data_IF_521098360210
#
_entry.id   IF_521098360210
#
_cell.length_a   1.000
_cell.length_b   1.000
_cell.length_c   1.000
_cell.angle_alpha   90.00
_cell.angle_beta   90.00
_cell.angle_gamma   90.00
#
_symmetry.space_group_name_H-M   'P 1'
#
loop_
_entity.id
_entity.type
_entity.pdbx_description
1 polymer ?
#
# COMPACT_ATOMS: atom_id res chain seq x y z
N UNK A 1 5.23 67.25 49.04
CA UNK A 1 5.66 67.13 47.25
C UNK A 1 4.95 65.99 47.32
N UNK A 2 4.12 66.18 46.51
CA UNK A 2 2.94 65.45 45.81
C UNK A 2 2.98 65.28 44.62
N UNK A 3 3.27 63.67 43.62
CA UNK A 3 3.40 63.39 42.58
C UNK A 3 1.63 62.68 42.21
N UNK A 4 1.30 63.64 41.55
CA UNK A 4 -0.21 63.13 40.56
C UNK A 4 0.24 62.44 39.42
N UNK A 5 -0.07 61.39 39.50
CA UNK A 5 -0.25 60.21 38.19
C UNK A 5 -1.65 60.29 37.52
N UNK A 6 -1.23 61.15 36.32
CA UNK A 6 -2.63 61.65 35.45
C UNK A 6 -2.28 60.09 34.56
N UNK A 7 -3.23 59.38 34.33
CA UNK A 7 -3.98 58.71 33.65
C UNK A 7 -4.19 58.81 31.90
N UNK A 8 -3.44 58.46 30.87
CA UNK A 8 -3.80 58.95 29.57
C UNK A 8 -5.73 58.26 29.66
N UNK A 9 -6.19 58.96 28.66
CA UNK A 9 -7.91 58.89 28.85
C UNK A 9 -7.21 58.27 27.13
N UNK A 10 -7.44 56.73 27.14
CA UNK A 10 -7.63 55.97 25.31
C UNK A 10 -8.56 56.36 24.81
N UNK A 11 -8.23 57.48 23.95
CA UNK A 11 -9.45 58.35 22.84
C UNK A 11 -10.22 57.11 22.18
N UNK A 12 -11.56 57.09 22.40
CA UNK A 12 -12.42 56.59 21.33
C UNK A 12 -12.42 55.96 19.74
N UNK A 13 -11.63 57.43 19.31
CA UNK A 13 -11.50 57.19 18.09
C UNK A 13 -10.51 55.93 17.52
N UNK A 14 -9.42 55.75 18.12
CA UNK A 14 -8.53 54.59 17.53
C UNK A 14 -9.20 53.60 17.54
N UNK A 15 -10.11 52.90 18.23
CA UNK A 15 -11.47 51.98 18.34
C UNK A 15 -11.61 51.37 16.72
N UNK A 16 -12.36 52.52 16.09
CA UNK A 16 -12.98 52.40 15.22
C UNK A 16 -12.21 52.69 13.59
N UNK A 17 -10.62 52.69 13.70
CA UNK A 17 -10.08 52.91 12.78
C UNK A 17 -9.33 51.67 12.28
N UNK A 18 -9.26 51.10 14.25
CA UNK A 18 -8.49 49.34 13.80
C UNK A 18 -9.56 48.60 13.07
N UNK A 19 -10.55 48.89 13.49
CA UNK A 19 -12.08 47.59 12.90
C UNK A 19 -12.03 47.69 11.82
N UNK A 20 -11.71 49.22 11.08
CA UNK A 20 -11.54 49.33 9.87
C UNK A 20 -10.75 49.00 8.61
N UNK A 21 -9.76 48.55 9.65
CA UNK A 21 -8.48 48.32 8.86
C UNK A 21 -8.64 46.74 9.06
N UNK A 22 -9.10 46.36 9.88
CA UNK A 22 -8.93 44.42 9.72
C UNK A 22 -10.36 44.08 8.93
N UNK A 23 -11.56 45.00 8.33
CA UNK A 23 -12.37 44.97 7.62
C UNK A 23 -11.92 44.82 6.27
N UNK A 24 -10.94 45.73 6.09
CA UNK A 24 -10.06 46.21 4.97
C UNK A 24 -9.12 44.79 4.21
N UNK A 25 -8.44 44.25 5.48
CA UNK A 25 -7.42 43.13 4.72
C UNK A 25 -8.70 41.77 4.86
N UNK A 26 -8.61 41.72 3.69
CA UNK A 26 -9.94 40.63 3.30
C UNK A 26 -8.88 39.51 4.29
N UNK A 27 -9.69 38.84 4.85
CA UNK A 27 -9.27 37.51 5.61
C UNK A 27 -8.39 36.44 4.31
N UNK A 28 -6.95 36.58 5.21
CA UNK A 28 -6.34 36.17 4.43
C UNK A 28 -6.15 34.67 3.83
N UNK A 29 -6.89 34.31 2.37
CA UNK A 29 -7.21 33.77 1.94
C UNK A 29 -5.89 32.39 2.09
N UNK A 30 -5.87 31.12 2.62
CA UNK A 30 -4.84 30.27 2.82
C UNK A 30 -4.20 29.93 1.78
N UNK A 31 -3.04 29.94 0.99
CA UNK A 31 -2.38 29.78 0.65
C UNK A 31 -2.94 28.64 -0.51
N UNK A 32 -2.86 28.37 -1.90
CA UNK A 32 -3.51 27.61 -2.51
C UNK A 32 -2.14 26.58 -2.69
N UNK A 33 -2.11 25.67 -1.66
CA UNK A 33 -1.20 25.20 -2.06
C UNK A 33 -0.74 23.85 -3.19
N UNK A 34 0.37 23.91 -3.65
CA UNK A 34 0.57 22.69 -4.72
C UNK A 34 0.01 21.64 -4.75
N UNK A 35 0.21 20.13 -5.86
CA UNK A 35 -0.46 19.29 -5.69
C UNK A 35 0.57 18.65 -4.68
N UNK A 36 2.12 19.27 -4.72
CA UNK A 36 3.10 18.10 -3.91
C UNK A 36 3.18 18.65 -2.49
N UNK A 37 2.71 20.06 -2.58
CA UNK A 37 2.78 20.45 -1.38
C UNK A 37 1.99 19.63 -0.34
N UNK A 38 0.17 19.74 -0.38
CA UNK A 38 -0.66 19.46 -0.08
C UNK A 38 -0.65 17.40 0.26
N UNK A 39 0.17 17.47 -0.71
CA UNK A 39 0.82 15.60 -0.52
C UNK A 39 1.78 15.63 1.00
N UNK A 40 2.45 15.73 0.52
CA UNK A 40 3.38 15.93 1.91
C UNK A 40 2.90 16.49 3.18
N UNK A 41 1.89 17.57 3.00
CA UNK A 41 0.96 17.99 4.41
C UNK A 41 0.09 17.28 4.87
N UNK A 42 0.29 16.54 4.14
CA UNK A 42 -1.08 15.22 4.16
C UNK A 42 -2.53 16.06 4.08
N UNK A 43 -3.11 16.84 4.07
CA UNK A 43 -4.18 18.10 3.83
C UNK A 43 -5.26 17.84 2.99
N UNK A 44 -5.38 16.60 2.19
CA UNK A 44 -6.05 16.15 1.49
C UNK A 44 -6.01 16.27 0.02
N UNK A 45 -4.55 15.37 -0.83
CA UNK A 45 -4.63 15.61 -1.98
C UNK A 45 -5.09 14.51 -2.93
N UNK A 46 -5.44 13.35 -2.02
CA UNK A 46 -6.30 11.95 -2.67
C UNK A 46 -7.27 11.93 -2.15
N UNK A 47 -8.94 11.72 -3.19
CA UNK A 47 -9.58 11.40 -2.55
C UNK A 47 -9.72 9.66 -2.72
N UNK A 48 -9.48 8.97 -1.71
CA UNK A 48 -9.16 7.15 -1.95
C UNK A 48 -10.50 6.98 -2.27
N UNK A 49 -11.09 7.17 -0.55
CA UNK A 49 -12.86 6.67 -0.14
C UNK A 49 -13.46 7.17 -0.82
N UNK A 50 -14.10 8.23 -1.45
CA UNK A 50 -14.79 8.62 -2.36
C UNK A 50 -14.94 8.27 -3.53
N UNK A 51 -13.92 7.67 -4.20
CA UNK A 51 -13.48 7.00 -5.29
C UNK A 51 -13.50 5.54 -5.20
N UNK A 52 -14.18 5.08 -3.83
CA UNK A 52 -13.58 3.64 -3.66
C UNK A 52 -14.37 2.59 -4.80
N UNK A 53 -15.54 2.72 -5.41
CA UNK A 53 -15.69 1.93 -6.72
C UNK A 53 -14.59 1.64 -7.77
N UNK A 54 -14.22 2.87 -7.69
CA UNK A 54 -13.05 3.12 -8.44
C UNK A 54 -11.86 1.62 -8.27
N UNK A 55 -11.70 2.19 -6.78
CA UNK A 55 -10.35 1.03 -6.93
C UNK A 55 -10.64 -0.24 -6.85
N UNK A 56 -12.15 -0.55 -6.04
CA UNK A 56 -12.51 -1.82 -6.46
C UNK A 56 -12.47 -2.36 -7.19
N UNK A 57 -13.20 -1.64 -8.87
CA UNK A 57 -12.66 -2.23 -10.03
C UNK A 57 -11.49 -2.39 -10.46
N UNK A 58 -10.38 -1.74 -10.02
CA UNK A 58 -9.04 -2.24 -10.40
C UNK A 58 -8.44 -3.34 -10.02
N UNK A 59 -8.37 -3.28 -8.26
CA UNK A 59 -8.51 -4.46 -7.46
C UNK A 59 -8.86 -5.83 -7.73
N UNK A 60 -10.28 -5.84 -8.86
CA UNK A 60 -11.22 -6.85 -9.15
C UNK A 60 -10.50 -7.39 -10.30
N UNK A 61 -10.16 -6.34 -11.07
CA UNK A 61 -9.31 -6.49 -12.39
C UNK A 61 -7.77 -7.17 -12.34
N UNK A 62 -7.27 -6.59 -11.82
CA UNK A 62 -6.15 -7.57 -10.79
C UNK A 62 -6.01 -8.98 -10.32
N UNK A 63 -7.08 -8.81 -9.83
CA UNK A 63 -7.25 -10.21 -9.07
C UNK A 63 -7.84 -11.29 -10.16
N UNK A 64 -8.94 -10.70 -11.04
CA UNK A 64 -9.31 -11.80 -12.15
C UNK A 64 -7.97 -11.80 -13.00
N UNK A 65 -7.21 -11.39 -13.46
CA UNK A 65 -5.83 -11.35 -14.51
C UNK A 65 -4.71 -12.25 -13.34
N UNK A 66 -4.99 -12.14 -12.39
CA UNK A 66 -3.73 -13.03 -11.59
C UNK A 66 -4.15 -14.24 -11.57
N UNK A 67 -5.55 -14.88 -10.96
CA UNK A 67 -6.23 -15.69 -10.96
C UNK A 67 -6.61 -16.29 -12.24
N UNK A 68 -7.06 -15.77 -13.61
CA UNK A 68 -6.88 -16.62 -14.99
C UNK A 68 -5.43 -16.82 -15.25
N UNK A 69 -4.16 -16.03 -14.45
CA UNK A 69 -2.94 -16.45 -15.51
C UNK A 69 -2.82 -17.70 -14.60
N UNK A 70 -2.50 -18.22 -13.01
CA UNK A 70 -2.45 -19.20 -12.43
C UNK A 70 -3.30 -20.21 -12.65
N UNK A 71 -4.78 -20.18 -13.19
CA UNK A 71 -5.41 -21.45 -13.42
C UNK A 71 -4.96 -21.66 -15.27
N UNK A 72 -4.60 -20.80 -16.53
CA UNK A 72 -4.66 -20.86 -17.58
C UNK A 72 -2.97 -21.08 -17.75
N UNK A 73 -2.07 -20.77 -17.33
CA UNK A 73 -0.47 -20.63 -16.96
C UNK A 73 0.19 -21.50 -16.55
N UNK A 74 -0.26 -21.34 -15.38
CA UNK A 74 0.51 -22.38 -13.82
C UNK A 74 1.52 -21.24 -13.87
N UNK A 75 2.57 -22.46 -12.79
CA UNK A 75 3.71 -21.84 -12.13
C UNK A 75 5.17 -22.91 -12.61
N UNK A 76 5.94 -22.09 -13.08
CA UNK A 76 7.48 -22.66 -13.06
C UNK A 76 7.97 -22.90 -11.43
N UNK A 77 7.60 -24.07 -11.45
CA UNK A 77 8.49 -24.62 -10.26
C UNK A 77 10.01 -24.75 -10.40
N UNK A 78 11.05 -24.34 -9.57
CA UNK A 78 12.18 -24.65 -9.53
C UNK A 78 12.69 -26.19 -9.37
N UNK A 79 13.75 -26.34 -9.88
CA UNK A 79 14.26 -28.00 -9.18
C UNK A 79 13.99 -28.19 -7.51
N UNK A 80 14.36 -27.32 -7.12
CA UNK A 80 13.99 -27.29 -5.84
C UNK A 80 13.05 -27.74 -5.19
N UNK A 81 12.02 -27.77 -5.93
CA UNK A 81 10.38 -28.32 -5.31
C UNK A 81 10.28 -29.51 -6.75
N UNK A 82 10.45 -29.73 -7.60
CA UNK A 82 9.92 -30.65 -8.20
C UNK A 82 11.21 -31.46 -8.83
N UNK A 83 12.01 -31.23 -8.37
CA UNK A 83 13.60 -32.14 -8.52
C UNK A 83 13.90 -31.66 -10.05
N UNK A 84 15.36 -32.53 -10.40
CA UNK A 84 16.18 -32.37 -11.42
C UNK A 84 17.42 -31.41 -11.27
N UNK A 85 18.34 -31.52 -12.35
CA UNK A 85 19.72 -31.08 -12.31
C UNK A 85 19.37 -29.56 -12.92
N UNK A 86 20.33 -28.96 -12.61
CA UNK A 86 21.04 -27.75 -12.91
C UNK A 86 22.18 -27.46 -12.87
N UNK A 87 22.40 -27.24 -13.86
CA UNK A 87 23.87 -26.92 -14.91
C UNK A 87 23.65 -25.29 -15.42
N UNK A 88 25.09 -24.82 -14.26
CA UNK A 88 25.52 -23.23 -14.80
C UNK A 88 26.89 -23.35 -14.99
N UNK A 89 27.50 -22.19 -16.02
CA UNK A 89 28.28 -21.99 -16.41
C UNK A 89 29.06 -20.63 -17.00
N UNK A 90 29.71 -19.96 -16.46
CA UNK A 90 30.22 -18.53 -17.34
C UNK A 90 29.65 -18.37 -18.83
N UNK A 91 28.76 -17.33 -19.64
CA UNK A 91 28.30 -17.47 -20.65
C UNK A 91 28.71 -17.34 -22.05
N UNK A 92 30.16 -16.29 -21.62
CA UNK A 92 30.63 -16.47 -22.44
C UNK A 92 30.74 -15.62 -23.75
N UNK A 93 30.22 -16.31 -24.95
CA UNK A 93 29.90 -15.92 -25.93
C UNK A 93 28.59 -16.88 -26.26
N UNK A 94 28.43 -17.88 -25.47
CA UNK A 94 27.67 -18.79 -25.64
C UNK A 94 26.14 -18.31 -25.69
N UNK A 95 25.48 -18.39 -26.47
CA UNK A 95 23.56 -17.99 -26.84
C UNK A 95 23.37 -18.76 -25.95
N UNK A 96 21.61 -18.87 -25.53
CA UNK A 96 20.87 -19.59 -25.01
C UNK A 96 20.67 -20.76 -26.13
N UNK A 97 19.94 -20.93 -27.34
CA UNK A 97 19.90 -21.49 -28.60
C UNK A 97 21.38 -22.53 -28.64
N UNK A 98 22.46 -22.23 -28.91
CA UNK A 98 23.35 -22.87 -29.09
C UNK A 98 23.36 -23.76 -27.29
N UNK A 99 22.85 -23.44 -26.71
CA UNK A 99 23.01 -24.15 -25.42
C UNK A 99 22.24 -25.41 -24.95
N UNK A 100 21.31 -24.72 -25.75
CA UNK A 100 20.02 -26.03 -25.74
C UNK A 100 20.01 -27.02 -27.08
N UNK A 101 21.24 -26.64 -27.91
CA UNK A 101 21.18 -27.66 -29.00
C UNK A 101 22.71 -28.39 -28.67
N UNK A 102 23.76 -28.02 -27.69
CA UNK A 102 24.40 -28.69 -26.96
C UNK A 102 23.73 -29.95 -26.26
N UNK A 103 22.86 -29.13 -25.14
CA UNK A 103 22.04 -30.11 -24.31
C UNK A 103 21.26 -31.24 -25.23
N UNK A 104 20.29 -30.72 -26.25
CA UNK A 104 19.71 -31.73 -26.71
C UNK A 104 20.49 -32.77 -27.46
N UNK A 105 21.78 -32.37 -27.92
CA UNK A 105 22.88 -33.15 -28.92
C UNK A 105 23.66 -34.21 -27.75
N UNK A 106 23.56 -34.11 -26.56
CA UNK A 106 24.30 -35.01 -25.00
C UNK A 106 23.58 -35.89 -24.90
N UNK A 107 22.01 -35.54 -24.62
CA UNK A 107 20.99 -35.97 -23.56
C UNK A 107 20.17 -36.79 -24.48
N UNK A 108 19.76 -35.97 -25.64
CA UNK A 108 18.65 -36.50 -26.62
C UNK A 108 16.73 -36.03 -26.48
N UNK A 109 17.08 -35.26 -25.49
CA UNK A 109 15.51 -35.09 -25.13
C UNK A 109 15.94 -32.88 -24.60
N UNK A 110 15.08 -32.44 -25.00
CA UNK A 110 15.09 -30.98 -24.87
C UNK A 110 15.07 -30.94 -23.35
N UNK A 111 16.05 -29.60 -22.40
CA UNK A 111 16.01 -29.10 -21.46
C UNK A 111 14.46 -28.10 -20.97
N UNK A 112 14.36 -28.30 -19.67
CA UNK A 112 13.23 -27.50 -19.22
C UNK A 112 13.70 -26.10 -19.35
N UNK A 113 14.25 -25.32 -19.15
CA UNK A 113 14.80 -24.40 -19.33
C UNK A 113 16.59 -23.95 -19.64
N UNK A 114 16.64 -22.62 -20.81
CA UNK A 114 18.08 -22.74 -20.51
C UNK A 114 17.90 -20.67 -20.85
N UNK A 115 18.51 -20.45 -19.89
CA UNK A 115 18.48 -18.76 -18.99
C UNK A 115 19.94 -18.24 -19.48
N UNK A 116 20.29 -16.77 -19.52
CA UNK A 116 21.23 -16.08 -19.30
C UNK A 116 20.67 -15.43 -17.95
N UNK A 117 21.95 -15.19 -16.68
CA UNK A 117 21.67 -14.09 -15.79
C UNK A 117 23.10 -13.53 -15.76
N UNK A 118 23.00 -12.19 -15.93
CA UNK A 118 23.84 -11.14 -15.81
C UNK A 118 24.38 -10.61 -16.83
N UNK A 119 25.39 -9.94 -17.35
CA UNK A 119 25.39 -9.11 -18.27
C UNK A 119 27.40 -8.83 -18.94
N UNK A 120 27.62 -8.95 -19.63
CA UNK A 120 29.34 -9.07 -20.15
C UNK A 120 29.34 -10.23 -19.04
N UNK A 121 31.34 -9.79 -19.06
CA UNK A 121 31.73 -11.05 -18.85
C UNK A 121 31.35 -12.00 -17.41
N UNK A 122 30.42 -11.09 -16.48
CA UNK A 122 29.72 -12.12 -15.25
C UNK A 122 28.75 -12.65 -15.64
N UNK A 123 28.15 -12.88 -17.15
CA UNK A 123 27.03 -13.53 -17.52
C UNK A 123 27.02 -15.27 -17.23
N UNK A 124 26.01 -15.55 -16.55
CA UNK A 124 25.75 -16.78 -16.01
C UNK A 124 25.16 -17.51 -17.38
N UNK A 125 25.48 -18.92 -17.75
CA UNK A 125 23.87 -20.10 -18.29
C UNK A 125 23.81 -20.44 -17.65
N UNK A 126 22.62 -20.87 -17.38
CA UNK A 126 21.80 -21.89 -16.40
C UNK A 126 20.81 -22.57 -17.53
N UNK A 127 21.00 -23.85 -17.44
CA UNK A 127 20.33 -24.71 -17.68
C UNK A 127 19.91 -25.60 -16.75
N UNK A 128 18.60 -26.02 -16.95
CA UNK A 128 17.18 -26.82 -16.24
C UNK A 128 16.97 -27.80 -16.85
N UNK A 129 17.35 -29.01 -16.18
CA UNK A 129 16.88 -30.30 -16.84
C UNK A 129 16.14 -31.21 -15.79
N UNK A 130 15.29 -31.90 -16.37
CA UNK A 130 14.98 -33.32 -15.66
C UNK A 130 15.85 -33.97 -14.82
N UNK A 131 15.63 -34.66 -13.61
CA UNK A 131 16.47 -35.68 -13.09
C UNK A 131 17.71 -36.33 -14.19
N UNK A 132 19.11 -35.77 -14.17
CA UNK A 132 20.22 -36.54 -14.73
C UNK A 132 21.01 -37.65 -14.01
N UNK A 133 21.19 -38.80 -14.89
CA UNK A 133 21.76 -39.49 -14.03
C UNK A 133 23.63 -39.02 -14.04
N UNK A 134 24.57 -39.72 -13.36
CA UNK A 134 25.44 -39.39 -13.37
C UNK A 134 26.56 -39.35 -15.01
N UNK A 135 26.31 -40.40 -15.68
CA UNK A 135 26.99 -40.31 -16.85
C UNK A 135 26.19 -39.16 -18.02
N UNK A 136 24.82 -39.11 -17.99
CA UNK A 136 24.18 -38.08 -19.00
C UNK A 136 25.03 -36.51 -17.50
N UNK A 137 24.96 -36.21 -16.89
CA UNK A 137 25.79 -35.06 -16.16
C UNK A 137 26.98 -34.71 -16.80
N UNK A 138 28.18 -36.16 -17.04
CA UNK A 138 29.39 -36.39 -17.41
C UNK A 138 29.27 -36.11 -19.00
N UNK A 139 28.62 -36.43 -19.59
CA UNK A 139 28.22 -36.15 -21.12
C UNK A 139 28.09 -34.75 -21.37
N UNK A 140 27.08 -34.57 -20.78
CA UNK A 140 26.56 -33.00 -21.16
C UNK A 140 27.42 -31.94 -20.56
N UNK A 141 28.62 -32.46 -19.21
CA UNK A 141 29.77 -31.18 -18.96
C UNK A 141 30.68 -31.51 -20.06
N UNK A 142 30.83 -32.77 -20.27
CA UNK A 142 31.82 -32.89 -21.71
C UNK A 142 31.51 -32.31 -22.89
N UNK A 143 30.24 -32.13 -23.67
CA UNK A 143 29.75 -31.58 -24.42
C UNK A 143 29.99 -30.12 -24.26
N UNK A 144 29.21 -29.82 -23.48
CA UNK A 144 29.37 -27.98 -22.77
C UNK A 144 30.96 -27.45 -22.66
N UNK A 145 31.75 -28.21 -22.06
CA UNK A 145 33.32 -27.81 -22.17
C UNK A 145 33.92 -27.99 -23.54
N UNK A 146 33.30 -28.89 -24.60
CA UNK A 146 33.63 -28.83 -25.98
C UNK A 146 33.83 -27.84 -26.35
N UNK A 147 32.48 -27.37 -26.49
CA UNK A 147 31.95 -26.26 -27.43
C UNK A 147 31.92 -25.04 -26.74
N UNK A 148 31.83 -24.37 -25.52
CA UNK A 148 32.01 -23.21 -24.74
C UNK A 148 33.28 -22.87 -24.07
N UNK A 149 33.87 -23.76 -23.96
CA UNK A 149 35.40 -23.54 -23.17
C UNK A 149 35.25 -23.10 -22.05
N UNK A 150 34.31 -22.97 -20.94
CA UNK A 150 34.20 -21.73 -20.26
C UNK A 150 35.36 -21.56 -18.87
N UNK A 151 35.36 -20.30 -18.61
CA UNK A 151 36.58 -20.24 -18.14
C UNK A 151 36.84 -20.04 -16.56
N UNK A 152 37.41 -20.68 -15.69
CA UNK A 152 37.40 -20.19 -14.42
C UNK A 152 37.83 -18.78 -13.56
N UNK A 153 37.98 -18.39 -12.67
CA UNK A 153 38.10 -16.94 -12.24
C UNK A 153 39.73 -16.78 -12.77
N UNK A 154 40.17 -17.76 -12.87
CA UNK A 154 42.05 -17.59 -13.50
C UNK A 154 41.61 -16.83 -15.01
N UNK A 155 40.87 -16.82 -15.37
CA UNK A 155 40.55 -16.80 -17.21
C UNK A 155 40.79 -18.53 -18.22
N UNK A 156 41.47 -19.32 -17.17
CA UNK A 156 41.74 -20.14 -18.07
C UNK A 156 40.48 -21.19 -18.51
N UNK A 157 40.36 -21.97 -19.73
CA UNK A 157 39.25 -22.85 -19.82
C UNK A 157 39.25 -24.14 -18.99
N UNK A 158 38.16 -24.43 -17.97
CA UNK A 158 38.45 -25.44 -16.76
C UNK A 158 36.78 -25.93 -16.66
N UNK A 159 36.63 -27.12 -16.72
CA UNK A 159 35.94 -28.28 -16.59
C UNK A 159 35.06 -27.63 -15.31
N UNK A 160 36.17 -26.98 -13.72
CA UNK A 160 35.59 -26.56 -12.73
C UNK A 160 35.03 -25.78 -12.88
N UNK A 161 35.05 -24.52 -14.09
CA UNK A 161 33.84 -23.29 -14.20
C UNK A 161 32.13 -24.10 -14.29
N UNK A 162 32.03 -24.95 -14.53
CA UNK A 162 30.86 -25.75 -15.22
C UNK A 162 30.25 -26.37 -13.48
N UNK A 163 29.47 -25.62 -12.79
CA UNK A 163 28.48 -26.32 -11.41
C UNK A 163 27.49 -27.10 -12.01
N UNK A 164 27.61 -27.84 -11.01
CA UNK A 164 25.83 -29.01 -11.23
C UNK A 164 25.24 -29.44 -10.09
N UNK A 165 23.98 -28.99 -9.56
CA UNK A 165 23.35 -29.09 -8.69
C UNK A 165 22.21 -29.81 -8.84
N UNK A 166 21.78 -30.97 -8.10
CA UNK A 166 21.07 -32.20 -8.37
C UNK A 166 20.65 -31.91 -7.64
N UNK A 167 19.11 -32.07 -7.32
CA UNK A 167 17.64 -32.00 -6.54
C UNK A 167 16.95 -33.30 -6.97
N UNK A 168 16.69 -34.39 -5.77
CA UNK A 168 15.85 -35.39 -5.72
C UNK A 168 14.51 -34.90 -5.40
N UNK A 169 13.30 -35.66 -6.35
CA UNK A 169 12.02 -35.62 -6.07
C UNK A 169 11.68 -35.81 -4.77
N UNK A 170 12.30 -36.42 -4.01
CA UNK A 170 11.73 -36.62 -2.74
C UNK A 170 12.12 -35.55 -1.90
N UNK A 171 13.21 -34.85 -1.69
CA UNK A 171 13.93 -33.72 -1.50
C UNK A 171 12.81 -32.19 -1.82
N UNK A 172 12.75 -32.51 -3.15
CA UNK A 172 11.90 -31.14 -3.22
C UNK A 172 9.84 -31.34 -2.99
N UNK A 173 9.64 -32.87 -2.35
CA UNK A 173 8.57 -32.87 -1.89
C UNK A 173 8.28 -32.41 -0.63
N UNK A 174 9.51 -32.70 0.18
CA UNK A 174 9.75 -32.24 1.26
C UNK A 174 9.90 -31.17 1.55
N UNK A 175 10.68 -30.28 1.05
CA UNK A 175 10.85 -28.85 0.87
C UNK A 175 9.38 -27.83 0.79
N UNK A 176 8.73 -28.44 -0.28
CA UNK A 176 7.26 -27.79 -1.00
C UNK A 176 6.37 -27.98 0.40
N UNK A 177 6.06 -28.96 1.42
CA UNK A 177 5.30 -29.64 2.70
C UNK A 177 6.09 -28.08 3.21
N UNK A 178 7.31 -28.38 3.94
CA UNK A 178 7.54 -27.72 4.60
C UNK A 178 7.51 -25.75 4.49
N UNK A 179 7.47 -25.62 3.16
CA UNK A 179 7.21 -23.90 2.33
C UNK A 179 5.48 -23.64 3.00
N UNK A 180 4.65 -24.79 2.59
CA UNK A 180 3.19 -24.56 2.84
C UNK A 180 2.57 -24.36 4.24
N UNK A 181 3.56 -25.74 5.21
CA UNK A 181 3.55 -25.54 6.70
C UNK A 181 4.15 -23.76 7.06
N UNK A 182 4.86 -23.79 6.64
CA UNK A 182 5.38 -21.95 7.05
C UNK A 182 4.37 -21.01 6.72
N UNK A 183 4.14 -21.27 5.54
CA UNK A 183 2.90 -20.26 5.23
C UNK A 183 1.22 -20.22 6.11
N UNK A 184 1.08 -21.27 6.33
CA UNK A 184 0.20 -21.52 7.05
C UNK A 184 -0.08 -21.09 8.79
N UNK A 185 1.47 -21.34 9.19
CA UNK A 185 1.74 -20.94 10.69
C UNK A 185 1.88 -19.43 10.82
N UNK A 186 2.36 -18.69 9.35
CA UNK A 186 2.36 -17.43 9.47
C UNK A 186 1.22 -16.92 9.62
N UNK A 187 0.61 -16.92 8.59
CA UNK A 187 -0.97 -16.24 8.11
C UNK A 187 -1.79 -16.54 9.58
N UNK A 188 -1.85 -17.60 10.50
CA UNK A 188 -2.24 -17.98 11.66
C UNK A 188 -1.58 -17.21 12.72
N UNK A 189 -0.54 -17.20 12.82
CA UNK A 189 0.19 -16.17 13.40
C UNK A 189 0.07 -14.42 13.56
N UNK A 190 -0.06 -14.23 12.28
CA UNK A 190 -0.40 -12.98 11.54
C UNK A 190 -2.13 -12.60 12.03
N UNK A 191 -2.90 -13.26 11.65
CA UNK A 191 -3.92 -13.34 11.91
C UNK A 191 -4.42 -13.05 13.54
N UNK A 192 -4.29 -13.93 14.29
CA UNK A 192 -3.83 -13.93 15.59
C UNK A 192 -3.35 -12.49 16.47
N UNK A 193 -2.39 -11.99 15.81
CA UNK A 193 -1.83 -10.70 16.47
C UNK A 193 -2.96 -9.58 15.90
N UNK A 194 -3.12 -9.86 14.95
CA UNK A 194 -4.30 -9.08 14.29
C UNK A 194 -5.60 -8.96 15.18
N UNK A 195 -6.21 -9.68 15.26
CA UNK A 195 -7.42 -10.09 16.28
C UNK A 195 -7.24 -9.68 17.78
N UNK A 196 -6.03 -9.77 17.97
CA UNK A 196 -5.78 -9.12 19.56
C UNK A 196 -5.32 -7.79 19.52
N UNK A 197 -5.05 -7.46 18.48
CA UNK A 197 -4.56 -5.55 18.28
C UNK A 197 -5.43 -5.43 18.04
N UNK A 198 -6.61 -5.03 16.77
CA UNK A 198 -7.51 -4.57 16.18
C UNK A 198 -8.86 -5.09 16.37
N UNK A 199 -9.76 -4.03 15.87
CA UNK A 199 -11.19 -4.52 15.68
C UNK A 199 -11.72 -5.33 14.49
N UNK A 200 -12.61 -6.20 14.93
CA UNK A 200 -12.75 -7.42 13.68
C UNK A 200 -12.69 -6.72 13.08
N UNK A 201 -13.40 -5.69 12.23
CA UNK A 201 -13.34 -4.89 11.06
C UNK A 201 -11.95 -4.43 10.37
N UNK A 202 -11.17 -3.97 11.16
CA UNK A 202 -9.86 -3.88 10.95
C UNK A 202 -8.76 -5.38 10.44
N UNK A 203 -9.51 -5.96 11.41
CA UNK A 203 -8.69 -7.63 11.22
C UNK A 203 -9.14 -7.92 10.24
N UNK A 204 -10.90 -8.28 9.33
CA UNK A 204 -11.07 -8.48 8.62
C UNK A 204 -10.30 -7.95 6.98
N UNK A 205 -10.32 -6.48 7.01
CA UNK A 205 -9.52 -6.06 6.28
C UNK A 205 -7.89 -6.32 5.68
N UNK A 206 -7.56 -6.11 6.88
CA UNK A 206 -5.91 -6.46 7.25
C UNK A 206 -6.14 -7.96 6.05
N UNK A 207 -6.31 -8.72 6.81
CA UNK A 207 -6.62 -10.44 6.03
C UNK A 207 -6.88 -10.61 4.61
N UNK A 208 -8.33 -9.82 4.13
CA UNK A 208 -8.27 -9.40 2.56
C UNK A 208 -7.59 -9.01 2.11
N UNK A 209 -6.21 -8.18 2.78
CA UNK A 209 -5.41 -7.24 2.08
C UNK A 209 -4.10 -8.17 1.90
N UNK A 210 -3.96 -9.46 2.94
CA UNK A 210 -2.54 -9.87 2.70
C UNK A 210 -3.33 -11.09 1.87
N UNK A 211 -4.67 -11.81 1.42
CA UNK A 211 -4.64 -12.66 0.87
C UNK A 211 -4.46 -12.12 -0.40
N UNK A 212 -5.11 -10.72 -0.71
CA UNK A 212 -4.91 -10.14 -1.97
C UNK A 212 -3.37 -9.96 -2.90
N UNK A 213 -2.63 -9.63 -1.65
CA UNK A 213 -0.89 -9.82 -1.72
C UNK A 213 -0.30 -11.01 -2.56
N UNK A 214 -0.67 -12.01 -1.73
CA UNK A 214 -0.57 -13.49 -2.22
C UNK A 214 -1.20 -13.91 -3.05
N UNK A 215 -2.05 -13.53 -3.83
CA UNK A 215 -2.55 -13.49 -4.74
C UNK A 215 -2.40 -13.15 -6.04
N UNK A 216 -1.67 -11.99 -6.05
CA UNK A 216 -1.24 -10.86 -6.63
C UNK A 216 -0.09 -11.26 -6.89
N UNK A 217 0.83 -11.43 -5.87
CA UNK A 217 2.28 -11.39 -6.47
C UNK A 217 2.38 -13.09 -7.05
N UNK A 218 1.52 -13.68 -6.77
CA UNK A 218 1.67 -15.30 -7.53
C UNK A 218 1.27 -15.42 -8.84
N UNK A 219 0.17 -14.23 -8.83
CA UNK A 219 -0.88 -14.32 -10.43
C UNK A 219 0.45 -13.47 -11.29
N UNK A 220 1.37 -12.37 -10.46
CA UNK A 220 2.44 -12.33 -11.97
C UNK A 220 3.10 -12.92 -11.80
N UNK A 221 3.97 -13.54 -11.34
CA UNK A 221 4.50 -14.92 -10.96
C UNK A 221 4.35 -15.71 -12.00
N UNK A 222 3.44 -16.55 -12.29
CA UNK A 222 2.55 -16.92 -13.41
C UNK A 222 2.24 -15.96 -14.89
N UNK A 223 1.99 -15.47 -14.49
CA UNK A 223 1.88 -13.72 -15.76
C UNK A 223 3.10 -13.92 -16.82
N UNK A 224 4.27 -13.58 -15.86
CA UNK A 224 5.72 -13.41 -16.18
C UNK A 224 6.51 -14.52 -16.30
N UNK A 225 5.93 -15.67 -15.99
CA UNK A 225 6.51 -17.18 -15.83
C UNK A 225 7.91 -17.11 -15.06
N UNK A 226 8.13 -16.43 -13.66
CA UNK A 226 9.31 -16.40 -13.00
C UNK A 226 9.30 -17.88 -12.75
N UNK A 227 10.33 -18.26 -11.86
CA UNK A 227 10.94 -19.30 -11.49
C UNK A 227 10.62 -19.35 -9.90
N UNK A 228 9.86 -20.18 -9.53
CA UNK A 228 9.13 -20.66 -8.10
C UNK A 228 10.42 -21.12 -7.32
N UNK A 229 10.97 -20.86 -6.26
CA UNK A 229 11.83 -21.80 -5.63
C UNK A 229 11.91 -20.77 -4.24
N UNK A 230 11.98 -21.84 -3.12
CA UNK A 230 12.60 -21.55 -1.66
C UNK A 230 12.80 -19.85 -1.23
N UNK A 231 13.24 -19.50 -2.22
CA UNK A 231 13.76 -18.02 -1.90
C UNK A 231 12.33 -17.32 -2.66
N UNK A 232 11.70 -17.82 -3.23
CA UNK A 232 10.42 -16.76 -3.84
C UNK A 232 9.18 -17.44 -2.49
N UNK A 233 9.48 -18.42 -1.97
CA UNK A 233 8.61 -18.64 -0.38
C UNK A 233 9.03 -17.63 0.36
N UNK A 234 10.26 -17.37 0.47
CA UNK A 234 11.24 -16.50 1.95
C UNK A 234 10.66 -15.35 1.73
N UNK A 235 10.64 -14.52 0.56
CA UNK A 235 10.33 -13.49 0.05
C UNK A 235 8.99 -12.93 0.09
N UNK A 236 8.33 -13.96 -0.05
CA UNK A 236 6.67 -13.69 0.28
C UNK A 236 6.33 -13.23 1.71
N UNK A 237 6.78 -14.55 2.81
CA UNK A 237 6.80 -14.06 3.89
C UNK A 237 7.32 -12.92 4.23
N UNK A 238 8.07 -12.34 3.45
CA UNK A 238 9.11 -11.12 4.16
C UNK A 238 8.17 -10.20 3.77
N UNK A 239 7.50 -9.95 2.73
CA UNK A 239 6.76 -8.81 2.00
C UNK A 239 5.40 -8.95 2.83
N UNK A 240 4.70 -10.08 3.10
CA UNK A 240 3.80 -10.13 4.24
C UNK A 240 3.77 -9.09 5.42
N UNK A 241 4.84 -9.17 5.63
CA UNK A 241 5.29 -8.76 6.99
C UNK A 241 5.54 -6.85 6.83
N UNK A 242 6.04 -6.78 5.82
CA UNK A 242 5.87 -5.26 5.29
C UNK A 242 4.32 -4.80 4.91
N UNK A 243 3.86 -4.97 4.11
CA UNK A 243 2.74 -4.88 3.88
C UNK A 243 1.41 -5.22 5.05
N UNK A 244 1.86 -6.05 5.97
CA UNK A 244 1.01 -5.86 7.40
C UNK A 244 1.29 -4.84 8.10
N UNK A 245 2.61 -4.79 8.11
CA UNK A 245 3.57 -2.82 8.71
C UNK A 245 2.63 -1.81 8.24
N UNK A 246 2.91 -1.72 7.05
CA UNK A 246 1.86 -0.58 6.30
C UNK A 246 0.39 -0.26 6.39
N UNK A 247 -0.40 -1.73 6.47
CA UNK A 247 -1.88 -1.69 6.89
C UNK A 247 -2.04 -1.04 8.24
N UNK A 248 -0.96 -1.54 9.12
CA UNK A 248 -1.26 -1.57 10.56
C UNK A 248 -1.37 0.17 10.60
N UNK A 249 0.02 0.77 10.12
CA UNK A 249 0.14 2.40 10.43
C UNK A 249 -1.25 2.86 9.56
N UNK A 250 -1.60 2.74 8.79
CA UNK A 250 -2.67 3.66 8.33
C UNK A 250 -4.36 3.16 9.05
N UNK A 251 -4.26 2.09 9.40
CA UNK A 251 -5.43 2.02 10.87
C UNK A 251 -5.76 2.57 11.62
N UNK A 252 -4.35 2.45 12.65
CA UNK A 252 -4.07 3.05 13.70
C UNK A 252 -4.18 4.42 13.32
N UNK A 253 -3.63 5.13 12.19
CA UNK A 253 -4.04 6.59 12.27
C UNK A 253 -5.89 6.50 11.29
N UNK A 254 -6.37 5.66 11.10
CA UNK A 254 -8.08 5.63 10.89
C UNK A 254 -8.60 5.91 12.08
N UNK A 255 -8.39 4.82 12.96
CA UNK A 255 -8.54 4.72 14.72
C UNK A 255 -8.57 6.29 15.55
N UNK A 256 -7.07 6.86 15.33
CA UNK A 256 -6.98 7.90 15.50
C UNK A 256 -8.13 9.06 15.48
N UNK A 257 -8.02 9.19 14.21
CA UNK A 257 -8.97 10.07 13.58
C UNK A 257 -10.53 10.16 13.96
N UNK A 258 -10.81 8.96 13.67
CA UNK A 258 -12.40 8.54 13.72
C UNK A 258 -12.54 8.51 15.30
N UNK A 259 -11.67 8.56 16.40
CA UNK A 259 -12.29 8.55 17.76
C UNK A 259 -13.18 9.36 18.52
N UNK A 260 -14.01 9.32 18.90
CA UNK A 260 -14.99 9.63 19.34
C UNK A 260 -16.02 10.57 18.29
N UNK A 261 -16.03 10.27 17.25
CA UNK A 261 -17.01 10.51 15.89
C UNK A 261 -18.17 10.25 16.01
N UNK A 262 -18.99 9.75 16.61
CA UNK A 262 -20.03 9.29 17.01
C UNK A 262 -20.96 10.69 17.83
N UNK A 263 -20.28 11.09 18.49
CA UNK A 263 -20.48 12.41 19.20
C UNK A 263 -20.49 13.86 18.29
N UNK A 264 -20.16 13.43 17.25
CA UNK A 264 -19.60 14.82 16.20
C UNK A 264 -20.61 14.78 14.90
N UNK A 265 -21.09 15.80 14.68
CA UNK A 265 -21.87 15.95 13.60
C UNK A 265 -21.70 16.43 12.16
N UNK A 266 -20.27 16.79 12.19
CA UNK A 266 -19.05 17.92 11.45
C UNK A 266 -18.86 16.83 9.96
N UNK A 267 -18.51 15.50 9.93
CA UNK A 267 -17.57 15.00 9.02
C UNK A 267 -18.30 13.10 9.48
N UNK A 268 -18.20 12.45 8.27
CA UNK A 268 -18.36 11.07 7.98
C UNK A 268 -17.18 10.36 8.25
N UNK A 269 -17.43 8.80 8.83
CA UNK A 269 -16.10 8.28 9.09
C UNK A 269 -15.25 8.33 7.51
N UNK A 270 -16.19 7.92 6.57
CA UNK A 270 -15.55 7.69 5.44
C UNK A 270 -14.37 9.43 5.44
N UNK A 271 -15.26 10.39 5.85
CA UNK A 271 -14.30 11.73 5.50
C UNK A 271 -12.85 11.85 6.24
N UNK A 272 -13.61 10.84 7.54
CA UNK A 272 -11.92 11.27 8.73
C UNK A 272 -10.72 10.23 8.30
N UNK A 273 -11.36 8.68 7.33
CA UNK A 273 -10.57 7.76 7.05
C UNK A 273 -9.94 7.95 5.87
N UNK A 274 -10.28 9.17 4.73
CA UNK A 274 -9.52 9.89 4.01
C UNK A 274 -8.84 10.54 4.42
N UNK A 275 -8.86 11.19 5.38
CA UNK A 275 -7.99 12.23 5.86
C UNK A 275 -6.87 11.61 6.39
N UNK A 276 -7.13 10.22 7.05
CA UNK A 276 -6.15 9.34 7.41
C UNK A 276 -4.97 8.71 6.20
N UNK A 277 -5.44 8.62 5.76
CA UNK A 277 -5.08 7.97 4.23
C UNK A 277 -3.92 9.20 3.53
N UNK A 278 -4.70 10.28 3.56
CA UNK A 278 -3.38 11.25 3.20
C UNK A 278 -2.57 11.52 3.93
N UNK A 279 -2.83 11.55 5.67
CA UNK A 279 -1.78 12.04 6.02
C UNK A 279 -0.70 10.65 6.77
N UNK A 280 -1.00 9.83 6.21
CA UNK A 280 -0.07 8.45 6.19
C UNK A 280 0.34 8.00 4.76
N UNK A 281 0.02 8.52 3.68
CA UNK A 281 0.40 8.49 2.15
C UNK A 281 2.44 9.05 2.13
N UNK A 282 2.09 9.63 2.55
CA UNK A 282 3.87 9.95 2.63
C UNK A 282 4.60 8.85 2.81
N UNK A 283 4.22 8.59 4.46
CA UNK A 283 5.07 7.49 4.97
C UNK A 283 5.48 6.30 4.95
N UNK A 284 4.25 5.67 4.15
CA UNK A 284 3.83 4.52 2.96
C UNK A 284 4.81 4.76 1.75
N UNK A 285 4.44 5.73 1.12
CA UNK A 285 5.70 5.91 -0.08
C UNK A 285 7.40 5.97 0.61
N UNK A 286 7.52 6.31 1.43
CA UNK A 286 8.66 6.55 1.36
C UNK A 286 9.39 5.17 2.83
N UNK A 287 8.69 4.95 3.04
CA UNK A 287 8.49 3.03 3.57
C UNK A 287 8.62 2.24 2.22
N UNK A 288 8.22 1.91 1.41
CA UNK A 288 8.28 1.50 0.11
C UNK A 288 9.59 2.12 -0.56
N UNK A 289 9.98 3.59 -0.74
CA UNK A 289 11.10 3.79 -1.67
C UNK A 289 12.18 2.76 -0.59
N UNK A 290 12.38 2.85 0.48
CA UNK A 290 13.83 2.36 1.09
C UNK A 290 13.46 1.19 1.41
N UNK A 291 12.54 0.14 1.23
CA UNK A 291 12.33 -1.15 1.09
C UNK A 291 12.74 -1.60 -0.45
N UNK A 292 12.84 -0.60 -1.19
CA UNK A 292 12.67 -1.15 -2.81
C UNK A 292 14.60 -0.62 -2.88
N UNK A 293 15.04 0.43 -2.00
CA UNK A 293 16.73 0.73 -2.33
C UNK A 293 17.63 -0.80 -2.31
N UNK A 294 17.22 -1.59 -1.05
CA UNK A 294 18.32 -2.60 -1.09
C UNK A 294 17.50 -3.71 -2.55
N UNK A 295 16.78 -3.27 -2.50
CA UNK A 295 16.02 -4.67 -3.30
C UNK A 295 17.08 -4.25 -4.95
N UNK A 296 16.55 -3.17 -5.13
CA UNK A 296 17.66 -2.67 -6.62
C UNK A 296 18.76 -2.88 -6.42
N UNK A 297 19.56 -2.24 -5.52
CA UNK A 297 20.79 -2.64 -5.35
C UNK A 297 21.36 -4.29 -5.32
N UNK A 298 19.93 -5.03 -4.83
CA UNK A 298 20.40 -6.82 -4.79
C UNK A 298 20.46 -6.95 -6.42
N UNK A 299 19.36 -6.68 -7.25
CA UNK A 299 19.20 -7.12 -8.55
C UNK A 299 20.40 -6.31 -9.20
N UNK A 300 21.27 -5.12 -9.32
CA UNK A 300 21.76 -4.56 -10.17
C UNK A 300 23.49 -4.93 -9.77
N UNK A 301 23.95 -5.08 -8.46
CA UNK A 301 25.17 -5.49 -8.22
C UNK A 301 24.92 -7.29 -8.40
N UNK A 302 24.12 -7.81 -7.23
CA UNK A 302 24.20 -9.60 -7.27
C UNK A 302 23.90 -10.30 -8.59
N UNK A 303 22.77 -9.43 -9.37
CA UNK A 303 22.59 -10.54 -10.48
C UNK A 303 23.04 -10.09 -11.04
N UNK A 304 22.67 -8.46 -11.66
CA UNK A 304 23.05 -7.45 -13.22
C UNK A 304 25.10 -8.47 -13.07
N UNK A 305 26.01 -7.33 -12.35
CA UNK A 305 27.07 -7.66 -12.20
C UNK A 305 28.07 -8.49 -11.77
N UNK A 306 27.80 -9.55 -11.11
CA UNK A 306 28.09 -10.39 -10.75
C UNK A 306 27.66 -11.77 -10.87
N UNK A 307 26.25 -12.22 -11.37
CA UNK A 307 25.87 -13.57 -12.18
C UNK A 307 24.93 -14.04 -11.67
N UNK A 308 24.60 -13.83 -10.10
CA UNK A 308 24.40 -14.65 -9.03
C UNK A 308 22.87 -15.10 -9.26
N UNK A 309 22.90 -16.18 -10.14
CA UNK A 309 21.15 -16.48 -10.58
C UNK A 309 20.11 -16.87 -9.17
N UNK A 310 20.67 -17.32 -8.43
CA UNK A 310 19.66 -17.30 -7.19
C UNK A 310 19.14 -16.08 -6.42
N UNK A 311 19.93 -15.43 -6.13
CA UNK A 311 19.07 -14.25 -5.57
C UNK A 311 18.45 -13.46 -6.77
N UNK A 312 18.22 -13.95 -7.69
CA UNK A 312 17.69 -13.15 -8.91
C UNK A 312 15.89 -13.27 -8.23
N UNK A 313 15.72 -14.85 -7.92
CA UNK A 313 14.33 -14.77 -7.41
C UNK A 313 13.68 -14.09 -6.70
N UNK A 314 14.49 -14.15 -5.25
CA UNK A 314 14.64 -13.62 -4.36
C UNK A 314 13.74 -12.11 -3.81
N UNK A 315 15.02 -11.15 -5.47
CA UNK A 315 14.87 -9.26 -5.24
C UNK A 315 13.52 -9.27 -6.45
N UNK A 316 13.05 -10.59 -7.25
CA UNK A 316 12.04 -10.27 -7.74
C UNK A 316 10.50 -10.45 -7.40
N UNK A 317 10.80 -11.43 -6.42
CA UNK A 317 9.59 -11.82 -5.84
C UNK A 317 9.36 -10.06 -4.28
N UNK A 318 10.35 -9.78 -3.78
CA UNK A 318 10.49 -8.61 -3.09
C UNK A 318 9.68 -7.61 -3.87
N UNK A 319 10.32 -6.93 -5.15
CA UNK A 319 9.97 -5.92 -5.87
C UNK A 319 8.72 -5.77 -6.02
N UNK A 320 7.95 -6.88 -6.78
CA UNK A 320 6.74 -7.49 -6.73
C UNK A 320 5.85 -7.54 -5.67
N UNK A 321 6.23 -7.52 -4.51
CA UNK A 321 5.09 -7.94 -3.42
C UNK A 321 5.08 -6.57 -2.88
N UNK A 322 6.29 -5.62 -2.44
CA UNK A 322 6.32 -4.28 -1.61
C UNK A 322 5.56 -3.86 -2.52
N UNK A 323 5.67 -3.38 -4.08
CA UNK A 323 4.60 -3.30 -4.77
C UNK A 323 3.47 -3.07 -4.44
N UNK A 324 2.91 -4.40 -4.75
CA UNK A 324 1.48 -4.91 -4.45
C UNK A 324 1.09 -4.54 -3.10
N UNK A 325 2.28 -4.87 -2.12
CA UNK A 325 1.42 -4.40 -0.90
C UNK A 325 1.34 -2.94 -0.50
N UNK A 326 2.27 -2.34 -1.13
CA UNK A 326 2.05 -0.62 -1.20
C UNK A 326 0.71 -0.08 -1.68
N UNK A 327 0.24 -0.95 -2.84
CA UNK A 327 -0.97 -0.67 -3.19
C UNK A 327 -2.48 -1.17 -2.47
N UNK A 328 -2.44 -2.39 -1.88
CA UNK A 328 -2.96 -2.93 -1.16
C UNK A 328 -3.54 -2.12 -0.25
N UNK A 329 -2.37 -1.61 1.20
CA UNK A 329 -2.95 -1.08 2.19
C UNK A 329 -3.38 0.23 1.76
N UNK A 330 -3.19 1.03 1.09
CA UNK A 330 -3.62 2.24 0.93
C UNK A 330 -5.27 2.42 -0.18
N UNK A 331 -4.87 1.59 -1.51
CA UNK A 331 -6.28 1.54 -2.23
C UNK A 331 -7.04 0.38 -1.98
N UNK A 332 -6.54 -0.67 -1.44
CA UNK A 332 -7.72 -1.60 -0.41
C UNK A 332 -8.36 -2.00 0.41
N UNK A 333 -7.67 -1.97 1.17
CA UNK A 333 -7.67 -2.10 2.42
C UNK A 333 -8.23 -1.10 3.67
N UNK A 334 -7.71 0.40 2.92
CA UNK A 334 -8.82 0.88 3.94
C UNK A 334 -10.15 1.60 3.09
N UNK A 335 -10.17 1.53 2.20
CA UNK A 335 -11.75 1.24 1.46
C UNK A 335 -12.47 0.27 1.94
N UNK A 336 -11.87 -1.31 2.12
CA UNK A 336 -12.37 -2.10 2.39
C UNK A 336 -13.27 -2.28 4.19
N UNK A 337 -12.09 -1.41 4.85
CA UNK A 337 -12.33 -1.27 6.64
C UNK A 337 -13.50 -0.39 6.07
N UNK A 338 -13.52 0.96 5.48
CA UNK A 338 -14.77 1.92 5.78
C UNK A 338 -16.17 1.61 5.45
N UNK A 339 -15.91 0.52 3.88
CA UNK A 339 -17.10 0.19 3.47
C UNK A 339 -17.29 -0.53 4.45
N UNK A 340 -17.00 -1.90 5.36
CA UNK A 340 -17.82 -2.91 6.50
C UNK A 340 -18.22 -1.89 7.44
N UNK A 341 -17.55 -0.64 7.89
CA UNK A 341 -17.76 -0.50 9.27
C UNK A 341 -18.75 0.79 9.13
N UNK A 342 -19.05 0.97 7.38
CA UNK A 342 -20.02 1.75 7.16
C UNK A 342 -21.71 1.07 6.27
N UNK A 343 -21.35 0.04 6.43
CA UNK A 343 -22.44 -0.58 6.15
C UNK A 343 -22.84 -1.13 7.22
N UNK A 344 -22.97 -1.34 8.60
CA UNK A 344 -23.71 -1.91 9.62
C UNK A 344 -23.09 -1.03 10.80
N UNK A 345 -24.09 -1.02 11.98
CA UNK A 345 -23.53 -0.82 13.27
C UNK A 345 -23.90 0.47 13.30
N UNK A 346 -23.68 1.64 14.15
CA UNK A 346 -23.56 2.73 15.04
C UNK A 346 -23.09 3.68 13.84
N UNK A 347 -22.00 3.62 13.26
CA UNK A 347 -21.31 4.77 12.23
C UNK A 347 -22.21 4.38 11.37
N UNK A 348 -22.91 3.38 10.40
CA UNK A 348 -23.57 3.79 9.49
C UNK A 348 -24.99 5.13 9.47
N UNK A 349 -25.65 4.56 10.69
CA UNK A 349 -26.37 5.59 11.29
C UNK A 349 -25.60 6.58 11.35
N UNK A 350 -24.95 7.08 12.07
CA UNK A 350 -24.17 8.10 12.24
C UNK A 350 -23.85 9.06 10.86
N UNK A 351 -23.23 8.39 9.96
CA UNK A 351 -23.33 8.82 8.22
C UNK A 351 -24.28 9.36 7.94
N UNK A 352 -25.62 8.60 8.11
CA UNK A 352 -26.70 8.98 7.50
C UNK A 352 -27.24 10.42 7.78
N UNK A 353 -27.28 10.21 9.89
CA UNK A 353 -27.48 11.80 10.07
C UNK A 353 -26.53 12.66 9.45
N UNK A 354 -25.07 13.09 9.63
CA UNK A 354 -24.39 13.54 8.99
C UNK A 354 -24.99 13.88 7.89
N UNK A 355 -24.96 12.96 6.79
CA UNK A 355 -25.51 13.64 5.31
C UNK A 355 -26.91 14.08 5.78
N UNK A 356 -27.91 13.64 6.14
CA UNK A 356 -29.44 14.02 6.29
C UNK A 356 -29.38 15.94 6.58
N UNK A 357 -28.44 15.76 8.15
CA UNK A 357 -28.10 17.57 8.22
C UNK A 357 -27.43 18.09 7.10
N UNK A 358 -26.18 17.39 6.72
CA UNK A 358 -25.62 18.36 5.14
C UNK A 358 -27.15 18.72 4.11
N UNK A 359 -27.97 18.32 4.05
CA UNK A 359 -29.03 18.59 2.74
C UNK A 359 -29.64 19.31 3.14
N UNK A 360 -30.34 19.24 4.57
CA UNK A 360 -30.91 19.99 5.03
C UNK A 360 -30.51 21.51 4.92
N UNK A 361 -29.70 22.11 5.60
CA UNK A 361 -28.73 23.25 5.61
C UNK A 361 -27.98 23.56 4.03
N UNK A 362 -27.92 22.78 3.20
CA UNK A 362 -27.81 22.81 1.77
C UNK A 362 -29.58 23.52 1.32
N UNK A 363 -30.34 22.74 1.24
CA UNK A 363 -31.99 22.83 0.90
C UNK A 363 -32.08 24.73 1.82
N UNK A 364 -31.98 25.08 2.61
CA UNK A 364 -32.15 25.94 3.81
C UNK A 364 -31.21 27.48 2.81
N UNK A 365 -30.02 26.69 2.24
CA UNK A 365 -29.06 27.98 1.90
C UNK A 365 -29.84 28.19 0.43
N UNK A 366 -30.37 26.81 -0.54
CA UNK A 366 -30.74 27.08 -1.60
C UNK A 366 -31.73 28.06 -2.08
N UNK A 367 -32.86 27.72 -0.77
CA UNK A 367 -34.19 28.86 -0.62
C UNK A 367 -33.79 30.28 -0.38
N UNK A 368 -33.21 30.78 0.76
CA UNK A 368 -32.60 31.60 1.11
C UNK A 368 -31.95 32.55 -0.46
N UNK A 369 -31.18 31.84 -1.36
CA UNK A 369 -30.25 32.36 -2.21
C UNK A 369 -31.59 32.56 -3.61
N UNK A 370 -32.08 31.68 -3.70
CA UNK A 370 -33.59 31.79 -4.35
C UNK A 370 -34.68 33.25 -4.17
N UNK A 371 -34.42 33.16 -3.20
CA UNK A 371 -35.46 34.47 -2.52
C UNK A 371 -34.95 35.63 -2.84
N UNK A 372 -33.37 35.48 -2.76
CA UNK A 372 -32.33 36.24 -2.84
C UNK A 372 -32.88 37.42 -4.46
N UNK A 373 -33.15 36.02 -4.82
CA UNK A 373 -32.61 36.26 -6.75
C UNK A 373 -34.29 36.74 -6.91
N UNK A 374 -35.41 35.84 -6.55
CA UNK A 374 -36.42 36.35 -6.86
C UNK A 374 -36.71 38.31 -6.37
N UNK A 375 -36.25 39.03 -5.31
CA UNK A 375 -36.70 39.98 -4.32
C UNK A 375 -35.38 41.26 -5.36
N UNK A 376 -34.48 40.53 -5.86
CA UNK A 376 -33.66 41.39 -7.19
C UNK A 376 -34.21 41.36 -8.22
N UNK A 377 -34.83 40.06 -8.82
CA UNK A 377 -35.94 40.59 -10.15
C UNK A 377 -36.94 41.26 -9.93
N UNK A 378 -37.55 41.11 -8.79
CA UNK A 378 -39.07 42.01 -8.64
C UNK A 378 -38.08 43.47 -8.21
N UNK A 379 -36.86 44.06 -7.78
CA UNK A 379 -37.07 45.48 -8.32
C UNK A 379 -37.09 45.88 -6.57
N UNK A 380 -37.14 44.81 -5.42
CA UNK A 380 -37.38 44.95 -4.40
C UNK A 380 -35.77 45.08 -3.38
N UNK A 381 -35.19 46.08 -2.67
CA UNK A 381 -33.93 45.97 -1.80
C UNK A 381 -34.55 44.59 -1.02
N UNK A 382 -33.46 44.19 -0.69
CA UNK A 382 -33.35 42.56 0.13
C UNK A 382 -32.85 43.13 1.25
N UNK A 383 -34.47 43.66 2.23
CA UNK A 383 -33.55 44.06 3.53
C UNK A 383 -33.55 42.78 4.20
N UNK A 384 -32.14 42.76 4.42
CA UNK A 384 -31.49 41.68 5.36
C UNK A 384 -32.21 41.75 6.94
N UNK A 385 -33.15 40.96 7.63
CA UNK A 385 -33.60 41.15 8.57
C UNK A 385 -32.42 40.89 9.17
N UNK A 386 -31.85 41.48 10.29
CA UNK A 386 -30.90 41.66 10.88
C UNK A 386 -30.90 40.13 12.09
N UNK A 387 -29.96 39.39 11.43
CA UNK A 387 -29.85 37.91 12.51
C UNK A 387 -30.09 38.33 13.75
N UNK A 388 -31.34 37.87 14.83
CA UNK A 388 -31.63 38.76 15.64
C UNK A 388 -30.48 39.45 16.57
N UNK A 389 -30.18 40.17 16.63
CA UNK A 389 -29.36 41.18 17.92
C UNK A 389 -29.95 39.54 18.63
N UNK A 390 -29.09 38.96 19.01
CA UNK A 390 -29.66 38.39 20.81
C UNK A 390 -29.53 39.87 21.63
N UNK A 391 -30.01 39.89 22.10
CA UNK A 391 -30.16 41.64 22.94
C UNK A 391 -28.94 41.39 24.18
N UNK A 392 -27.92 42.06 23.85
CA UNK A 392 -26.94 41.90 24.65
C UNK A 392 -27.27 41.62 26.15
N UNK A 393 -26.89 40.31 26.54
CA UNK A 393 -27.63 40.02 27.79
C UNK A 393 -26.73 40.80 28.75
N UNK A 394 -27.71 41.21 29.79
CA UNK A 394 -27.13 42.08 30.59
C UNK A 394 -26.29 40.98 31.44
N UNK A 395 -24.93 41.58 31.60
CA UNK A 395 -23.89 40.55 32.29
C UNK A 395 -24.74 40.73 33.78
N UNK A 396 -24.69 38.60 34.17
CA UNK A 396 -25.40 38.33 35.27
C UNK A 396 -24.65 39.58 36.23
N UNK A 397 -25.39 40.43 37.19
CA UNK A 397 -25.07 40.90 38.59
C UNK A 397 -24.15 39.65 39.75
N UNK A 398 -22.98 39.86 40.05
CA UNK A 398 -22.29 38.99 40.85
C UNK A 398 -22.76 39.04 41.74
N UNK A 399 -23.35 37.45 42.21
CA UNK A 399 -23.79 37.23 43.14
C UNK A 399 -25.53 36.70 42.80
N UNK A 400 -25.95 36.10 41.40
CA UNK A 400 -27.33 35.46 41.45
C UNK A 400 -27.16 34.53 41.52
N UNK A 401 -27.52 33.61 42.53
CA UNK A 401 -27.76 32.14 42.16
C UNK A 401 -28.48 31.61 40.93
N UNK A 402 -28.47 30.35 39.94
CA UNK A 402 -28.94 29.93 39.23
C UNK A 402 -29.94 29.31 39.76
N UNK A 403 -31.70 29.58 39.19
CA UNK A 403 -32.90 29.25 39.65
C UNK A 403 -32.69 27.70 39.11
N UNK A 404 -32.46 27.08 39.81
CA UNK A 404 -32.70 25.48 39.24
C UNK A 404 -34.26 24.65 39.91
N UNK A 405 -34.88 24.96 38.49
CA UNK A 405 -36.14 23.96 38.74
C UNK A 405 -35.98 22.52 39.23
N UNK A 406 -36.15 22.74 40.71
CA UNK A 406 -36.40 21.17 41.65
C UNK A 406 -37.56 20.24 40.75
N UNK A 407 -36.96 19.22 39.72
CA UNK A 407 -38.44 18.11 39.84
C UNK A 407 -38.44 17.52 41.28
N UNK A 408 -39.86 17.83 41.35
CA UNK A 408 -40.39 16.67 42.42
C UNK A 408 -40.55 15.64 41.81
N UNK A 409 -40.23 13.95 42.45
CA UNK A 409 -40.21 12.85 42.18
C UNK A 409 -41.04 12.81 43.43
N UNK A 410 -42.63 11.90 42.61
CA UNK A 410 -43.65 11.56 43.23
C UNK A 410 -43.23 10.15 42.73
N UNK A 411 -43.52 9.50 44.65
CA UNK A 411 -43.54 8.07 44.80
C UNK A 411 -43.97 7.20 43.44
#
# INVERSE_FOLDING_TARGET
MTNSHTTPSLDKTSATEITDVFAAVGEPQPPKHGFLNRLYTGTGAIDVIGKRRMWYLITAAIVLVSLGSILFRGFNFGIDFEGGSRIQFPAGNATTSAAEDVYRGAIGTDPVSVQTVGTGGSATMLIRSEALDQQQVEALNNALFAKFQPKDKSGNPSRAAISTSDVSETWGSQITRKALIALAVFLVLVAVYIAVRFEPHMAIAALAALAFDVTVTAGVYSLVGFEVTPATVIGILTILGFSLYDSVVVFDKVEENTHGILHLTRRTYGEQANLAVNQTLMRSINTALIGILPIVGLMVIAVWMLGVGTLKDLALVQLVGLLVGTYSSIFFATPLLVSIKERWGPVAAHTKKVLAKRAGAAGARAGVAAERRASMAAGRDFEEKPRGQRAAGQTPRPGARPSGKRHKRRN
#
